data_IF_160278095692
#
_entry.id   IF_160278095692
#
_cell.length_a   1.000
_cell.length_b   1.000
_cell.length_c   1.000
_cell.angle_alpha   90.00
_cell.angle_beta   90.00
_cell.angle_gamma   90.00
#
_symmetry.space_group_name_H-M   'P 1'
#
loop_
_entity.id
_entity.type
_entity.pdbx_description
1 polymer ?
#
# COMPACT_ATOMS: atom_id res chain seq x y z
N UNK A 1 -12.92 1.91 18.42
CA UNK A 1 -12.86 0.76 17.93
C UNK A 1 -12.32 -0.50 17.67
N UNK A 2 -12.63 -1.52 18.10
CA UNK A 2 -11.66 -2.56 17.81
C UNK A 2 -11.73 -3.27 16.26
N UNK A 3 -11.19 -3.26 15.78
CA UNK A 3 -10.99 -4.34 14.78
C UNK A 3 -10.54 -6.10 14.51
N UNK A 4 -11.78 -6.28 13.91
CA UNK A 4 -11.22 -8.38 14.30
C UNK A 4 -10.52 -8.76 13.17
N UNK A 5 -9.46 -9.27 13.52
CA UNK A 5 -8.19 -9.98 12.72
C UNK A 5 -8.54 -11.48 12.38
N UNK A 6 -8.91 -11.80 11.26
CA UNK A 6 -8.91 -13.11 10.76
C UNK A 6 -7.50 -13.44 10.14
N UNK A 7 -6.43 -14.33 10.94
CA UNK A 7 -5.20 -14.10 10.36
C UNK A 7 -5.03 -15.48 9.60
N UNK A 8 -5.34 -16.07 8.82
CA UNK A 8 -5.53 -16.75 7.33
C UNK A 8 -4.02 -16.74 6.45
N UNK A 9 -3.62 -15.96 6.17
CA UNK A 9 -2.18 -15.61 5.61
C UNK A 9 -1.32 -15.75 7.00
N UNK A 10 0.00 -16.99 6.64
CA UNK A 10 1.03 -17.04 7.34
C UNK A 10 1.88 -15.91 7.05
N UNK A 11 2.83 -15.53 7.91
CA UNK A 11 4.03 -14.95 8.46
C UNK A 11 4.72 -15.59 6.51
N UNK A 12 4.72 -14.68 5.43
CA UNK A 12 5.77 -14.74 4.53
C UNK A 12 7.14 -13.79 4.48
N UNK A 13 8.24 -14.54 4.75
CA UNK A 13 9.54 -13.54 4.74
C UNK A 13 10.42 -13.44 3.55
N UNK A 14 10.50 -13.02 2.81
CA UNK A 14 11.11 -12.92 1.57
C UNK A 14 12.79 -12.34 1.74
N UNK A 15 13.81 -12.67 1.24
CA UNK A 15 14.35 -12.22 1.05
C UNK A 15 14.87 -11.14 0.12
N UNK A 16 14.97 -9.57 0.50
CA UNK A 16 15.35 -8.75 -0.73
C UNK A 16 16.58 -7.97 -1.19
N UNK A 17 16.75 -7.52 -2.25
CA UNK A 17 17.68 -7.00 -2.55
C UNK A 17 17.51 -5.37 -3.24
N UNK A 18 17.81 -4.65 -2.92
CA UNK A 18 17.79 -3.57 -4.06
C UNK A 18 19.23 -3.57 -5.21
N UNK A 19 18.82 -3.15 -5.94
CA UNK A 19 19.60 -2.47 -7.11
C UNK A 19 19.16 -1.46 -7.98
N UNK A 20 19.89 -0.59 -8.64
CA UNK A 20 19.41 0.65 -9.13
C UNK A 20 18.15 0.98 -9.48
N UNK A 21 17.48 1.22 -9.59
CA UNK A 21 15.71 1.33 -9.96
C UNK A 21 15.09 0.33 -9.56
N UNK A 22 15.32 -0.81 -9.15
CA UNK A 22 14.24 -1.60 -9.20
C UNK A 22 14.36 -2.82 -7.49
N UNK A 23 13.64 -3.03 -6.70
CA UNK A 23 13.79 -3.71 -5.66
C UNK A 23 13.60 -5.78 -5.78
N UNK A 24 14.26 -6.46 -5.51
CA UNK A 24 14.04 -7.82 -5.97
C UNK A 24 13.43 -8.71 -4.93
N UNK A 25 13.08 -9.27 -5.06
CA UNK A 25 12.47 -10.26 -3.34
C UNK A 25 12.74 -11.87 -3.85
N UNK A 26 13.22 -12.44 -3.10
CA UNK A 26 13.36 -14.25 -3.73
C UNK A 26 12.32 -14.94 -2.74
N UNK A 27 11.71 -14.92 -4.18
CA UNK A 27 10.45 -16.07 -3.78
C UNK A 27 10.95 -17.73 -3.35
N UNK A 28 9.85 -18.76 -2.64
CA UNK A 28 10.32 -20.01 -2.61
C UNK A 28 11.38 -20.80 -3.64
N UNK A 29 10.83 -20.64 -4.90
CA UNK A 29 11.46 -21.22 -5.71
C UNK A 29 12.82 -20.97 -5.80
N UNK A 30 13.58 -19.98 -5.36
CA UNK A 30 14.78 -19.55 -5.53
C UNK A 30 14.85 -18.00 -6.82
N UNK A 31 14.08 -18.47 -7.12
CA UNK A 31 13.99 -17.35 -8.60
C UNK A 31 13.45 -15.93 -7.42
N UNK A 32 14.45 -14.57 -8.60
CA UNK A 32 14.44 -13.41 -8.09
C UNK A 32 13.24 -12.48 -8.92
N UNK A 33 12.14 -12.03 -8.51
CA UNK A 33 11.42 -11.43 -8.70
C UNK A 33 11.28 -9.89 -8.43
N UNK A 34 10.84 -9.41 -9.78
CA UNK A 34 10.98 -7.65 -9.23
C UNK A 34 9.36 -7.38 -8.54
N UNK A 35 9.69 -5.95 -7.57
CA UNK A 35 8.63 -5.42 -7.12
C UNK A 35 7.21 -4.96 -7.41
N UNK A 36 6.14 -5.03 -7.21
CA UNK A 36 4.99 -4.39 -7.96
C UNK A 36 5.16 -3.16 -8.15
N UNK A 37 5.96 -2.32 -6.73
CA UNK A 37 6.49 -1.42 -7.04
C UNK A 37 7.37 -0.58 -8.07
N UNK A 38 8.10 -1.36 -8.30
CA UNK A 38 9.09 -1.42 -9.04
C UNK A 38 9.06 -1.25 -10.74
N UNK A 39 7.76 -2.21 -11.09
CA UNK A 39 7.24 -2.25 -12.10
C UNK A 39 6.25 -0.93 -12.28
N UNK A 40 5.50 -1.01 -11.63
CA UNK A 40 4.44 0.77 -11.61
C UNK A 40 5.42 1.59 -11.71
N UNK A 41 6.43 2.01 -11.16
CA UNK A 41 7.30 3.16 -11.30
C UNK A 41 7.90 3.54 -12.37
N UNK A 42 7.62 2.41 -13.20
CA UNK A 42 8.47 2.31 -14.21
C UNK A 42 7.66 3.16 -15.41
N UNK A 43 6.51 2.93 -15.22
CA UNK A 43 5.27 3.88 -16.42
C UNK A 43 5.36 5.08 -15.71
N UNK A 44 5.38 5.71 -14.50
CA UNK A 44 5.24 6.87 -13.90
C UNK A 44 6.60 7.34 -14.05
N UNK A 45 7.61 6.76 -14.62
CA UNK A 45 9.20 7.48 -14.35
C UNK A 45 9.66 8.80 -15.09
N UNK A 46 8.67 8.65 -16.25
CA UNK A 46 9.26 10.02 -17.65
C UNK A 46 7.96 10.72 -16.87
N UNK A 47 6.77 10.52 -16.63
CA UNK A 47 6.26 11.65 -16.11
C UNK A 47 6.54 12.44 -14.85
N UNK A 48 7.50 12.06 -13.57
CA UNK A 48 8.51 12.32 -12.73
C UNK A 48 9.75 12.78 -13.32
N UNK A 49 10.44 12.59 -14.11
CA UNK A 49 11.32 13.32 -14.96
C UNK A 49 11.14 14.31 -15.37
N UNK A 50 10.00 14.77 -16.18
CA UNK A 50 9.75 15.78 -16.83
C UNK A 50 9.12 16.74 -15.26
N UNK A 51 8.65 16.42 -14.28
CA UNK A 51 8.11 17.38 -13.24
C UNK A 51 8.86 17.59 -12.06
N UNK A 52 9.92 16.88 -12.07
CA UNK A 52 10.99 17.64 -11.84
C UNK A 52 12.09 18.77 -12.42
N UNK A 53 12.22 18.53 -13.88
CA UNK A 53 12.93 19.52 -14.90
C UNK A 53 11.89 20.97 -14.67
N UNK A 54 10.66 20.66 -14.65
CA UNK A 54 9.67 21.57 -14.71
C UNK A 54 9.92 22.49 -13.05
N UNK A 55 9.77 21.51 -12.10
CA UNK A 55 9.95 22.62 -10.96
C UNK A 55 11.18 22.75 -10.42
N UNK A 56 12.30 22.58 -11.03
CA UNK A 56 13.42 22.07 -10.39
C UNK A 56 14.36 21.44 -9.43
N UNK A 57 15.24 20.55 -9.65
CA UNK A 57 16.10 20.06 -8.58
C UNK A 57 15.58 20.10 -7.06
N UNK A 58 15.89 21.28 -6.81
CA UNK A 58 16.25 21.42 -4.66
C UNK A 58 14.61 21.62 -4.56
N UNK A 59 13.51 22.10 -4.83
CA UNK A 59 12.18 22.32 -4.73
C UNK A 59 11.53 20.99 -4.96
N UNK A 60 12.30 20.18 -6.22
CA UNK A 60 11.81 18.79 -6.11
C UNK A 60 11.81 17.75 -4.80
N UNK A 61 13.22 17.93 -4.58
CA UNK A 61 13.81 17.44 -3.56
C UNK A 61 13.45 17.44 -2.29
N UNK A 62 12.58 18.74 -1.66
CA UNK A 62 12.06 19.52 -0.57
C UNK A 62 10.63 18.91 -0.38
N UNK A 63 10.07 19.11 -1.91
CA UNK A 63 8.62 18.22 -1.74
C UNK A 63 8.69 16.77 -1.86
N UNK A 64 9.44 16.45 -2.48
CA UNK A 64 9.40 15.00 -1.92
C UNK A 64 9.35 14.63 -0.70
N UNK A 65 10.82 15.03 -0.18
CA UNK A 65 11.17 14.79 1.26
C UNK A 65 10.06 15.30 2.49
N UNK A 66 9.11 15.83 1.74
CA UNK A 66 8.15 16.27 2.63
C UNK A 66 6.58 15.53 2.79
N UNK A 67 6.90 15.25 1.07
CA UNK A 67 5.58 14.06 0.95
C UNK A 67 5.87 12.61 1.41
N UNK A 68 7.04 12.02 1.60
CA UNK A 68 7.73 10.77 1.90
C UNK A 68 7.42 10.78 3.42
N UNK A 69 7.98 11.58 4.13
CA UNK A 69 7.98 11.92 5.57
C UNK A 69 6.84 11.49 6.25
N UNK A 70 5.24 12.88 5.90
CA UNK A 70 3.92 12.68 6.20
C UNK A 70 3.53 11.33 5.35
N UNK A 71 3.96 10.73 4.90
CA UNK A 71 3.22 9.73 4.17
C UNK A 71 4.03 8.38 5.02
N UNK A 72 5.18 8.32 5.23
CA UNK A 72 5.28 7.65 6.59
C UNK A 72 4.51 7.42 7.83
N UNK A 73 4.35 8.66 8.25
CA UNK A 73 3.79 9.05 9.76
C UNK A 73 2.45 8.65 9.40
N UNK A 74 1.72 8.87 8.46
CA UNK A 74 0.73 8.59 8.32
C UNK A 74 0.09 6.88 8.15
N UNK A 75 1.29 6.16 7.57
CA UNK A 75 1.12 4.61 7.45
C UNK A 75 1.23 4.30 8.52
N UNK A 76 2.44 4.59 9.40
CA UNK A 76 2.81 4.02 10.63
C UNK A 76 1.12 4.39 11.75
N UNK A 77 0.26 5.49 11.73
CA UNK A 77 -0.61 5.86 12.44
C UNK A 77 -1.53 4.49 11.86
N UNK A 78 -2.17 4.78 10.66
CA UNK A 78 -2.70 3.78 10.03
C UNK A 78 -2.51 2.63 10.43
N UNK A 79 -1.25 1.48 10.56
CA UNK A 79 -1.03 0.67 10.75
C UNK A 79 -1.40 0.20 12.85
N UNK A 80 -0.94 0.99 13.22
CA UNK A 80 -1.04 1.02 14.79
C UNK A 80 -2.72 1.30 14.79
N UNK A 81 -3.39 1.77 14.20
CA UNK A 81 -4.71 1.89 14.59
C UNK A 81 -5.50 0.55 14.11
N UNK A 82 -5.18 0.07 12.78
CA UNK A 82 -5.60 -1.13 12.24
C UNK A 82 -4.86 -2.45 12.97
N UNK A 83 -4.42 -2.56 14.07
CA UNK A 83 -3.97 -3.33 14.96
C UNK A 83 -4.32 -3.09 15.89
N UNK A 84 -5.14 -2.56 16.28
CA UNK A 84 -5.72 -2.01 18.06
C UNK A 84 -4.51 -1.16 18.79
N UNK A 85 -3.95 -1.11 18.36
CA UNK A 85 -2.62 -0.17 19.35
C UNK A 85 -3.18 0.98 19.46
N UNK A 86 -2.38 1.52 20.35
CA UNK A 86 -2.80 2.87 21.34
C UNK A 86 -1.80 3.97 20.37
N UNK A 87 -2.52 4.88 20.21
CA UNK A 87 -1.37 6.04 19.09
C UNK A 87 -1.00 7.24 20.18
N UNK A 88 0.09 7.30 20.52
CA UNK A 88 0.66 8.45 21.15
C UNK A 88 1.02 9.62 19.99
N UNK A 89 -0.47 10.95 20.27
CA UNK A 89 -0.28 11.46 19.09
C UNK A 89 1.09 12.66 19.24
N UNK A 90 1.51 12.66 20.23
CA UNK A 90 2.76 13.70 20.43
C UNK A 90 3.65 13.15 19.54
N UNK A 91 4.08 11.84 19.07
CA UNK A 91 4.86 11.44 18.17
C UNK A 91 4.67 11.82 16.88
N UNK A 92 3.65 12.08 16.41
CA UNK A 92 3.19 12.18 15.36
C UNK A 92 2.93 13.89 14.90
N UNK A 93 3.11 14.32 13.90
CA UNK A 93 3.33 15.46 13.03
C UNK A 93 1.38 16.49 13.16
N UNK A 94 1.73 17.56 13.05
CA UNK A 94 0.32 18.31 13.25
C UNK A 94 -0.36 17.30 12.02
N UNK A 95 0.29 17.88 10.50
CA UNK A 95 -0.55 17.52 9.39
C UNK A 95 -0.76 16.07 8.98
N UNK A 96 -0.36 15.10 10.06
CA UNK A 96 -0.35 13.44 10.23
C UNK A 96 -1.77 13.37 10.83
N UNK A 97 -1.88 14.03 12.79
CA UNK A 97 -2.90 14.20 12.70
C UNK A 97 -4.49 14.83 12.18
N UNK A 98 -3.65 15.61 11.54
CA UNK A 98 -4.80 16.13 10.01
C UNK A 98 -5.92 15.45 9.42
N UNK A 99 -4.86 14.47 8.81
CA UNK A 99 -5.03 13.57 7.52
C UNK A 99 -5.76 12.30 8.34
N UNK A 100 -5.28 11.69 9.24
CA UNK A 100 -5.65 10.56 10.29
C UNK A 100 -7.04 11.14 10.64
N UNK A 101 -7.34 12.42 11.16
CA UNK A 101 -9.04 12.62 11.40
C UNK A 101 -10.15 12.26 10.32
N UNK A 102 -9.51 12.85 9.03
CA UNK A 102 -10.11 12.62 7.99
C UNK A 102 -10.31 11.11 7.63
N UNK A 103 -8.98 10.52 7.52
CA UNK A 103 -9.37 8.85 7.09
C UNK A 103 -10.23 8.75 7.63
N UNK A 104 -10.21 8.62 9.70
CA UNK A 104 -10.62 7.34 10.65
C UNK A 104 -12.19 7.03 9.84
N UNK A 105 -13.13 7.99 9.45
CA UNK A 105 -14.49 7.30 9.14
C UNK A 105 -14.47 6.34 7.93
N UNK A 106 -12.73 6.15 7.34
CA UNK A 106 -13.01 5.38 5.96
C UNK A 106 -12.15 4.21 6.69
N UNK A 107 -11.38 4.40 7.58
CA UNK A 107 -10.87 3.31 8.71
C UNK A 107 -11.91 2.70 9.00
N UNK A 108 -12.61 3.21 9.82
CA UNK A 108 -14.05 2.24 10.61
C UNK A 108 -14.74 1.17 9.69
N UNK A 109 -14.64 1.44 8.03
CA UNK A 109 -15.45 0.70 7.47
C UNK A 109 -14.64 -0.53 7.50
N UNK A 110 -13.51 -0.50 7.47
CA UNK A 110 -12.81 -1.50 7.48
C UNK A 110 -12.58 -2.92 8.44
N UNK A 111 -12.85 -3.97 8.20
CA UNK A 111 -12.92 -4.89 9.17
C UNK A 111 -12.76 -6.22 8.29
N UNK A 112 -12.63 -7.78 9.55
CA UNK A 112 -12.88 -8.90 9.05
C UNK A 112 -10.77 -8.73 8.14
N UNK A 113 -9.68 -8.26 8.81
CA UNK A 113 -8.60 -7.78 8.73
C UNK A 113 -7.83 -8.94 8.41
N UNK A 114 -7.25 -9.17 7.55
CA UNK A 114 -6.45 -10.81 7.08
C UNK A 114 -5.24 -10.48 7.06
N UNK A 115 -4.70 -9.49 6.93
CA UNK A 115 -3.08 -9.19 6.78
C UNK A 115 -3.16 -7.74 7.00
N UNK A 116 -2.19 -7.07 7.22
CA UNK A 116 -1.59 -5.84 7.68
C UNK A 116 0.09 -5.73 7.10
N UNK A 117 0.85 -5.19 6.38
CA UNK A 117 1.97 -5.04 6.21
C UNK A 117 2.68 -5.82 5.95
N UNK A 118 1.73 -7.12 5.04
CA UNK A 118 2.27 -8.21 4.84
C UNK A 118 3.19 -8.32 3.45
N UNK A 119 3.79 -9.26 3.21
CA UNK A 119 5.18 -9.71 1.86
C UNK A 119 3.64 -10.65 1.25
N UNK A 120 3.72 -10.03 0.05
CA UNK A 120 3.30 -11.63 -0.79
C UNK A 120 3.63 -11.82 -2.52
N UNK A 121 3.96 -12.64 -3.10
CA UNK A 121 4.04 -12.77 -4.10
C UNK A 121 3.45 -13.56 -5.11
N UNK A 122 3.59 -13.99 -6.63
CA UNK A 122 3.19 -14.71 -7.30
C UNK A 122 4.23 -15.41 -8.26
N UNK A 123 4.53 -16.98 -8.16
CA UNK A 123 5.35 -17.37 -9.29
C UNK A 123 4.38 -17.13 -10.46
N UNK A 124 3.53 -17.32 -10.48
CA UNK A 124 2.74 -16.95 -11.88
C UNK A 124 3.08 -15.90 -12.83
N UNK A 125 2.33 -14.33 -11.51
CA UNK A 125 2.98 -13.57 -12.15
C UNK A 125 4.34 -13.10 -12.42
N UNK A 126 5.10 -13.56 -11.85
CA UNK A 126 6.86 -13.10 -11.36
C UNK A 126 7.15 -12.12 -10.90
N UNK A 127 6.28 -11.57 -9.67
CA UNK A 127 6.10 -10.21 -8.79
C UNK A 127 5.89 -10.85 -7.34
N UNK A 128 6.12 -10.08 -6.75
CA UNK A 128 6.17 -9.86 -5.37
C UNK A 128 5.88 -8.19 -5.05
N UNK A 129 5.71 -8.26 -3.72
CA UNK A 129 5.53 -6.91 -3.11
C UNK A 129 4.77 -6.45 -1.92
N UNK A 130 4.76 -5.47 -0.94
CA UNK A 130 4.20 -5.56 0.23
C UNK A 130 3.23 -4.77 0.19
N UNK A 131 2.00 -5.52 0.75
CA UNK A 131 0.65 -4.80 1.08
C UNK A 131 0.18 -4.63 2.22
N UNK A 132 -0.25 -3.23 1.95
CA UNK A 132 -0.38 -2.42 3.38
C UNK A 132 -1.66 -2.79 4.34
N UNK A 133 -2.76 -2.83 4.23
CA UNK A 133 -3.73 -4.25 4.39
C UNK A 133 -4.60 -4.85 3.01
N UNK A 134 -4.96 -6.02 3.89
CA UNK A 134 -6.20 -7.32 3.23
C UNK A 134 -7.54 -7.45 4.37
N UNK A 135 -8.63 -7.07 3.77
CA UNK A 135 -9.81 -6.63 4.57
C UNK A 135 -10.95 -7.20 3.72
N UNK A 136 -11.90 -7.50 4.22
CA UNK A 136 -12.99 -7.36 3.56
C UNK A 136 -14.12 -6.46 4.02
N UNK A 137 -14.36 -5.34 3.11
CA UNK A 137 -15.31 -4.56 2.92
C UNK A 137 -16.51 -4.93 2.97
N UNK A 138 -17.58 -4.68 3.69
CA UNK A 138 -18.80 -5.07 3.40
C UNK A 138 -19.11 -3.77 2.68
N UNK A 139 -18.99 -3.26 1.69
CA UNK A 139 -19.47 -2.02 0.90
C UNK A 139 -20.47 -2.61 -0.52
N UNK A 140 -21.64 -1.89 0.01
CA UNK A 140 -22.84 -2.00 -1.10
C UNK A 140 -22.10 -2.23 -2.69
N UNK A 141 -22.63 -3.07 -2.98
CA UNK A 141 -21.50 -3.42 -4.94
C UNK A 141 -21.36 -2.48 -5.26
N UNK A 142 -20.09 -2.28 -5.95
CA UNK A 142 -19.66 -1.05 -6.57
C UNK A 142 -20.81 -1.10 -8.08
N UNK A 143 -21.21 0.27 -9.00
CA UNK A 143 -21.57 0.28 -9.68
C UNK A 143 -21.31 -0.69 -10.78
N UNK A 144 -19.58 -0.71 -10.70
CA UNK A 144 -18.98 -1.52 -11.82
C UNK A 144 -19.24 -2.80 -11.56
N UNK A 145 -19.22 -3.42 -10.39
CA UNK A 145 -19.55 -4.39 -10.48
C UNK A 145 -21.14 -5.19 -10.53
N UNK A 146 -21.67 -4.35 -10.73
CA UNK A 146 -23.43 -4.73 -10.80
C UNK A 146 -23.20 -4.40 -12.77
N UNK A 147 -22.53 -4.10 -13.62
CA UNK A 147 -22.10 -3.81 -14.61
C UNK A 147 -21.43 -5.26 -14.93
N UNK A 148 -20.38 -6.16 -14.33
CA UNK A 148 -19.91 -7.18 -14.71
C UNK A 148 -21.02 -8.62 -14.88
N UNK A 149 -21.83 -8.44 -13.75
CA UNK A 149 -22.77 -9.41 -13.75
C UNK A 149 -24.05 -9.15 -14.82
N UNK A 150 -24.35 -8.51 -15.44
CA UNK A 150 -25.11 -8.26 -16.83
C UNK A 150 -24.48 -8.81 -18.24
N UNK A 151 -23.31 -8.98 -18.38
CA UNK A 151 -23.17 -9.90 -19.63
C UNK A 151 -23.90 -11.13 -19.66
N UNK A 152 -24.65 -10.89 -20.97
CA UNK A 152 -25.65 -12.53 -21.23
C UNK A 152 -24.55 -13.37 -21.67
N UNK A 153 -24.75 -14.48 -20.90
CA UNK A 153 -23.83 -15.56 -21.00
C UNK A 153 -24.65 -15.95 -22.50
N UNK A 154 -23.44 -15.74 -23.56
CA UNK A 154 -23.81 -16.11 -24.90
C UNK A 154 -23.71 -17.95 -25.42
N UNK A 155 -25.43 -18.24 -25.53
CA UNK A 155 -25.53 -19.24 -26.01
C UNK A 155 -25.17 -19.83 -27.46
#
# INVERSE_FOLDING_TARGET
MVFEHCNHLGDIELEKKETPGCRLYQVPSGEWVPSITSVTSFYNRQIFINWRKRVGVEEANRITKKATARGTDFHEAAQAYLENKELNWDDYRPATKFMFHHATPYLDKINNIHAIERTLYSEYLGLAGRVDCICLLYTSPSPRDGLLSRMPSSA
#
